data_IF_030546597167
#
_entry.id   IF_030546597167
#
_cell.length_a   1.000
_cell.length_b   1.000
_cell.length_c   1.000
_cell.angle_alpha   90.00
_cell.angle_beta   90.00
_cell.angle_gamma   90.00
#
_symmetry.space_group_name_H-M   'P 1'
#
loop_
_entity.id
_entity.type
_entity.pdbx_description
1 polymer ?
#
# COMPACT_ATOMS: atom_id res chain seq x y z
N UNK A 1 19.42 5.09 -12.94
CA UNK A 1 18.40 5.14 -12.11
C UNK A 1 18.43 4.53 -10.94
N UNK A 2 17.54 4.63 -10.11
CA UNK A 2 17.56 3.30 -8.87
C UNK A 2 16.70 2.13 -9.23
N UNK A 3 16.10 1.25 -8.96
CA UNK A 3 15.75 0.20 -9.26
C UNK A 3 15.03 -0.58 -7.90
N UNK A 4 13.66 0.36 -7.71
CA UNK A 4 13.41 0.11 -6.16
C UNK A 4 12.86 -1.27 -5.81
N UNK A 5 12.63 -2.25 -6.79
CA UNK A 5 12.42 -3.85 -7.10
C UNK A 5 13.08 -4.72 -5.99
N UNK A 6 15.19 -4.10 -6.32
CA UNK A 6 15.74 -4.46 -5.84
C UNK A 6 16.28 -4.19 -4.42
N UNK A 7 16.03 -2.68 -3.87
CA UNK A 7 16.43 -2.17 -3.46
C UNK A 7 15.81 -1.82 -2.03
N UNK A 8 15.73 -2.96 -0.79
CA UNK A 8 15.16 -2.01 0.44
C UNK A 8 15.63 -1.05 1.25
N UNK A 9 16.78 -0.57 0.97
CA UNK A 9 17.11 0.30 1.58
C UNK A 9 16.67 1.78 0.72
N UNK A 10 16.33 1.80 -0.43
CA UNK A 10 16.47 2.91 -1.58
C UNK A 10 14.56 2.82 -0.80
N UNK A 11 13.67 1.93 -0.57
CA UNK A 11 12.39 1.95 -0.46
C UNK A 11 12.24 2.34 0.52
N UNK A 12 12.82 2.10 1.79
CA UNK A 12 12.50 2.94 2.96
C UNK A 12 13.15 4.22 2.83
N UNK A 13 14.04 4.68 2.41
CA UNK A 13 14.42 6.33 2.03
C UNK A 13 13.26 6.80 1.96
N UNK A 14 12.62 6.47 0.90
CA UNK A 14 11.24 7.21 -0.31
C UNK A 14 10.17 6.94 1.27
N UNK A 15 9.77 6.14 2.09
CA UNK A 15 9.20 6.15 2.58
C UNK A 15 9.02 6.57 3.70
N UNK A 16 10.49 7.04 4.52
CA UNK A 16 10.98 7.92 5.50
C UNK A 16 10.97 9.33 5.03
N UNK A 17 10.35 9.44 4.08
CA UNK A 17 10.16 11.20 3.69
C UNK A 17 8.66 11.24 3.65
N UNK A 18 8.60 12.79 4.69
CA UNK A 18 7.14 12.27 4.91
C UNK A 18 6.69 13.68 4.03
N UNK A 19 7.65 14.14 3.20
CA UNK A 19 7.08 15.77 2.26
C UNK A 19 6.83 14.66 0.84
N UNK A 20 8.22 13.61 0.75
CA UNK A 20 7.82 12.66 -0.40
C UNK A 20 6.71 12.28 -0.90
N UNK A 21 6.02 11.48 0.49
CA UNK A 21 4.92 10.56 0.72
C UNK A 21 3.91 11.65 0.63
N UNK A 22 3.53 12.86 0.95
CA UNK A 22 2.46 13.73 0.63
C UNK A 22 2.51 14.41 -0.55
N UNK A 23 3.44 14.47 -1.50
CA UNK A 23 3.19 14.64 -2.91
C UNK A 23 2.60 13.59 -3.49
N UNK A 24 3.30 11.94 -3.64
CA UNK A 24 2.56 11.05 -3.95
C UNK A 24 1.48 11.13 -3.55
N UNK A 25 1.06 11.11 -2.42
CA UNK A 25 -0.67 11.12 -1.94
C UNK A 25 -1.31 11.78 -2.71
N UNK A 26 -1.19 13.42 -3.17
CA UNK A 26 -2.09 14.28 -3.77
C UNK A 26 -1.91 14.08 -4.94
N UNK A 27 -0.85 13.67 -5.59
CA UNK A 27 -0.81 13.26 -7.15
C UNK A 27 -1.63 11.70 -7.54
N UNK A 28 -1.88 10.70 -6.22
CA UNK A 28 -2.50 9.40 -6.53
C UNK A 28 -4.39 9.97 -6.35
N UNK A 29 -4.63 11.13 -5.83
CA UNK A 29 -5.81 11.26 -5.32
C UNK A 29 -6.29 10.46 -4.56
N UNK A 30 -5.58 9.32 -4.21
CA UNK A 30 -6.10 8.02 -3.58
C UNK A 30 -6.78 8.19 -2.61
N UNK A 31 -8.35 7.92 -1.93
CA UNK A 31 -8.84 7.63 -1.30
C UNK A 31 -9.35 6.89 -0.82
N UNK A 32 -9.19 6.13 0.18
CA UNK A 32 -10.17 4.72 1.02
C UNK A 32 -11.03 5.10 2.01
N UNK A 33 -10.81 3.79 2.92
CA UNK A 33 -11.89 3.65 3.98
C UNK A 33 -11.04 4.18 5.27
N UNK A 34 -11.26 5.68 5.17
CA UNK A 34 -10.92 5.78 6.98
C UNK A 34 -11.14 5.56 8.02
N UNK A 35 -10.28 5.02 8.73
CA UNK A 35 -10.30 4.30 9.80
C UNK A 35 -9.28 4.00 10.91
N UNK A 36 -9.27 4.60 12.13
CA UNK A 36 -8.11 3.97 12.93
C UNK A 36 -7.23 5.51 12.87
N UNK A 37 -7.28 6.52 12.25
CA UNK A 37 -6.68 7.82 11.95
C UNK A 37 -5.93 7.71 10.30
N UNK A 38 -5.84 6.75 10.17
CA UNK A 38 -5.58 6.74 8.60
C UNK A 38 -6.56 5.83 7.35
N UNK A 39 -6.38 6.17 6.30
CA UNK A 39 -6.95 5.14 5.03
C UNK A 39 -6.23 3.45 5.32
N UNK A 40 -7.54 2.97 4.84
CA UNK A 40 -6.92 1.55 5.14
C UNK A 40 -7.50 1.06 3.30
N UNK A 41 -6.45 0.05 3.09
CA UNK A 41 -7.13 -0.53 1.55
C UNK A 41 -7.27 -1.91 1.90
N UNK A 42 -8.12 -2.70 1.01
CA UNK A 42 -8.24 -4.20 0.96
C UNK A 42 -7.17 -4.96 -0.05
N UNK A 43 -6.66 -5.54 0.23
CA UNK A 43 -6.35 -6.66 -0.70
C UNK A 43 -6.73 -6.65 -2.18
N UNK A 44 -8.14 -6.69 -1.78
CA UNK A 44 -9.21 -6.86 -3.43
C UNK A 44 -9.11 -5.26 -4.14
N UNK A 45 -8.73 -4.57 -2.98
CA UNK A 45 -8.47 -2.89 -3.74
C UNK A 45 -7.38 -3.00 -4.51
N UNK A 46 -6.59 -3.21 -4.02
CA UNK A 46 -4.64 -3.35 -4.31
C UNK A 46 -4.88 -4.12 -5.52
N UNK A 47 -5.12 -5.17 -5.89
CA UNK A 47 -5.55 -6.07 -7.01
C UNK A 47 -6.10 -5.31 -7.89
N UNK A 48 -6.96 -4.84 -7.70
CA UNK A 48 -7.84 -4.15 -8.56
C UNK A 48 -7.01 -3.19 -9.24
N UNK A 49 -5.91 -1.99 -8.21
CA UNK A 49 -5.96 -0.86 -8.80
C UNK A 49 -4.55 -1.25 -9.68
N UNK A 50 -3.49 -2.23 -8.91
CA UNK A 50 -2.45 -2.75 -9.75
C UNK A 50 -2.60 -3.69 -11.20
N UNK A 51 -3.96 -4.71 -11.28
CA UNK A 51 -4.30 -5.33 -12.26
C UNK A 51 -3.50 -6.89 -11.97
N UNK A 52 -3.30 -6.90 -11.06
CA UNK A 52 -2.47 -8.53 -10.54
C UNK A 52 -3.55 -9.17 -10.48
N UNK A 53 -3.03 -10.90 -10.17
CA UNK A 53 -4.15 -11.84 -9.74
C UNK A 53 -3.88 -11.39 -8.16
N UNK A 54 -4.76 -12.16 -7.27
CA UNK A 54 -4.84 -11.93 -5.86
C UNK A 54 -3.68 -13.17 -5.58
N UNK A 55 -3.01 -14.21 -6.81
CA UNK A 55 -2.09 -14.92 -6.29
C UNK A 55 -0.81 -14.32 -6.51
N UNK A 56 -0.85 -13.01 -7.35
CA UNK A 56 0.68 -12.60 -7.22
C UNK A 56 0.94 -11.81 -5.81
N UNK A 57 -0.36 -11.40 -5.76
CA UNK A 57 -0.38 -10.52 -4.28
C UNK A 57 0.49 -11.08 -3.06
N UNK A 58 -0.31 -12.36 -3.06
CA UNK A 58 0.00 -13.26 -1.92
C UNK A 58 1.11 -13.48 -1.82
N UNK A 59 1.66 -13.97 -2.92
CA UNK A 59 3.49 -14.26 -3.36
C UNK A 59 4.19 -13.10 -2.76
N UNK A 60 4.02 -11.86 -2.77
CA UNK A 60 4.67 -10.83 -2.88
C UNK A 60 4.36 -10.48 -1.07
N UNK A 61 3.15 -10.66 -0.77
CA UNK A 61 2.39 -10.99 0.57
C UNK A 61 3.69 -11.67 1.88
N UNK A 62 3.95 -12.85 1.00
CA UNK A 62 4.23 -14.00 1.43
C UNK A 62 5.95 -13.38 1.14
N UNK A 63 6.58 -13.10 0.46
CA UNK A 63 7.89 -12.95 0.62
C UNK A 63 8.45 -11.64 1.13
N UNK A 64 7.72 -11.03 1.30
CA UNK A 64 8.28 -9.55 2.03
C UNK A 64 7.39 -8.87 3.00
N UNK A 65 6.84 -10.21 3.56
CA UNK A 65 6.06 -9.76 4.79
C UNK A 65 6.34 -9.22 5.71
N UNK A 66 7.81 -9.21 6.49
CA UNK A 66 8.45 -8.57 7.62
C UNK A 66 8.82 -7.45 7.28
N UNK A 67 8.53 -6.78 5.38
CA UNK A 67 9.02 -5.13 5.38
C UNK A 67 7.33 -5.21 5.07
N UNK A 68 6.81 -5.16 4.77
CA UNK A 68 5.09 -4.44 4.27
C UNK A 68 4.79 -4.41 5.82
N UNK A 69 4.82 -5.23 6.80
CA UNK A 69 3.99 -5.58 8.07
C UNK A 69 4.97 -4.24 9.01
N UNK A 70 6.09 -3.90 8.66
CA UNK A 70 7.07 -2.94 9.05
C UNK A 70 6.46 -1.51 8.47
N UNK A 71 5.97 -1.52 7.67
CA UNK A 71 5.35 -0.45 6.74
C UNK A 71 4.30 -0.15 7.36
N UNK A 72 3.36 -1.17 7.62
CA UNK A 72 1.52 -0.81 8.03
C UNK A 72 1.19 -1.80 8.06
N UNK A 73 1.38 -2.91 7.22
CA UNK A 73 0.25 -3.89 6.11
C UNK A 73 -0.07 -4.59 8.19
N UNK A 74 -1.30 -5.01 8.48
CA UNK A 74 -1.77 -5.14 9.57
C UNK A 74 -2.76 -6.65 8.89
N UNK A 75 -2.84 -7.28 10.16
CA UNK A 75 -3.70 -8.47 9.83
C UNK A 75 -4.94 -7.79 11.18
N UNK A 76 -6.22 -7.60 10.33
CA UNK A 76 -7.29 -7.15 11.85
C UNK A 76 -7.97 -8.38 11.95
N UNK A 77 -8.29 -8.32 13.44
CA UNK A 77 -8.75 -9.45 13.74
C UNK A 77 -9.63 -8.69 15.04
N UNK A 78 -10.77 -9.93 15.64
CA UNK A 78 -11.34 -9.45 16.95
C UNK A 78 -11.81 -8.38 16.63
N UNK A 79 -12.51 -7.49 17.99
CA UNK A 79 -12.76 -6.02 18.27
C UNK A 79 -12.60 -5.38 17.08
N UNK A 80 -11.02 -5.06 16.30
CA UNK A 80 -11.09 -4.08 15.99
C UNK A 80 -11.76 -4.07 14.59
N UNK A 81 -11.53 -5.42 13.90
CA UNK A 81 -12.05 -6.10 12.62
C UNK A 81 -13.47 -5.91 12.56
N UNK A 82 -13.92 -6.63 13.64
CA UNK A 82 -15.72 -6.48 14.19
C UNK A 82 -15.87 -4.78 13.85
N UNK A 83 -15.17 -3.85 14.29
CA UNK A 83 -15.67 -2.57 14.55
C UNK A 83 -15.62 -1.89 12.96
N UNK A 84 -14.14 -2.42 12.30
CA UNK A 84 -13.72 -2.06 10.70
C UNK A 84 -15.47 -2.63 10.02
N UNK A 85 -15.53 -3.91 10.21
CA UNK A 85 -17.14 -4.30 9.18
C UNK A 85 -18.00 -3.35 9.50
N UNK A 86 -18.49 -3.13 10.51
CA UNK A 86 -19.61 -2.48 10.68
C UNK A 86 -19.50 -0.71 9.75
N UNK A 87 -18.49 -0.37 10.25
CA UNK A 87 -18.56 0.88 8.97
C UNK A 87 -18.35 0.84 7.64
N UNK A 88 -17.34 -0.55 7.12
CA UNK A 88 -16.85 -0.46 5.59
C UNK A 88 -17.57 -2.18 4.78
N UNK A 89 -18.53 -2.64 5.74
CA UNK A 89 -18.59 -3.87 5.56
C UNK A 89 -19.50 -3.92 4.03
N UNK A 90 -20.24 -2.71 3.37
CA UNK A 90 -21.21 -2.39 2.44
C UNK A 90 -19.73 -2.16 1.35
N UNK A 91 -18.21 -2.24 1.55
CA UNK A 91 -17.25 -2.06 0.56
C UNK A 91 -16.73 -3.54 0.19
N UNK A 92 -16.78 -4.12 1.26
CA UNK A 92 -15.42 -5.88 1.40
C UNK A 92 -16.80 -6.54 0.88
N UNK A 93 -16.02 -7.63 0.37
CA UNK A 93 -17.25 -8.65 -0.25
C UNK A 93 -17.17 -9.65 0.92
N UNK A 94 -16.77 -9.81 1.92
CA UNK A 94 -16.21 -11.03 2.91
C UNK A 94 -16.47 -10.50 4.15
N UNK A 95 -17.53 -10.09 4.55
CA UNK A 95 -17.94 -9.27 5.74
C UNK A 95 -18.17 -10.54 7.21
N UNK A 96 -18.92 -11.48 6.64
CA UNK A 96 -19.67 -12.09 8.17
C UNK A 96 -18.78 -13.17 8.46
N UNK A 97 -18.18 -14.00 7.82
CA UNK A 97 -17.55 -15.13 7.84
C UNK A 97 -16.03 -15.13 7.79
N UNK A 98 -15.25 -13.56 7.67
CA UNK A 98 -13.91 -13.46 7.89
C UNK A 98 -13.80 -12.98 9.29
N UNK A 99 -12.38 -13.98 10.07
CA UNK A 99 -12.26 -13.48 10.87
C UNK A 99 -10.88 -12.83 10.92
N UNK A 100 -10.34 -12.70 9.55
CA UNK A 100 -8.82 -11.62 9.87
C UNK A 100 -8.91 -10.87 8.39
N UNK A 101 -8.91 -9.97 8.41
CA UNK A 101 -8.53 -9.20 7.36
C UNK A 101 -7.43 -8.55 7.07
N UNK A 102 -6.61 -8.85 6.07
CA UNK A 102 -5.29 -7.74 5.52
C UNK A 102 -5.66 -6.86 5.52
N UNK A 103 -5.03 -5.68 5.94
CA UNK A 103 -5.43 -4.34 5.82
C UNK A 103 -3.95 -3.63 5.42
N UNK A 104 -3.97 -2.77 4.23
CA UNK A 104 -2.77 -1.97 4.19
C UNK A 104 -3.34 -0.55 4.43
N UNK A 105 -2.25 0.24 4.95
CA UNK A 105 -2.31 2.15 4.87
C UNK A 105 -1.91 2.36 3.97
N UNK A 106 -1.70 3.83 3.61
CA UNK A 106 -0.78 4.92 2.28
C UNK A 106 0.72 3.98 2.10
N UNK A 107 1.32 3.74 3.48
CA UNK A 107 2.39 3.24 3.03
C UNK A 107 3.43 2.06 3.03
N UNK A 108 1.87 1.15 3.32
CA UNK A 108 2.45 -0.40 3.02
C UNK A 108 1.65 -0.31 1.60
N UNK A 109 0.75 0.15 1.22
CA UNK A 109 0.42 0.58 -0.10
C UNK A 109 1.37 0.62 -1.21
N UNK A 110 2.16 1.99 -0.91
CA UNK A 110 3.62 2.20 -1.78
C UNK A 110 4.59 1.14 -1.64
N UNK A 111 4.81 0.78 -0.70
CA UNK A 111 5.66 -0.15 -0.53
C UNK A 111 5.31 -1.39 -1.54
N UNK A 112 4.37 -1.95 -1.84
CA UNK A 112 3.69 -2.53 -2.53
C UNK A 112 4.18 -2.48 -3.70
N UNK A 113 3.50 -1.13 -4.13
CA UNK A 113 3.73 -0.73 -5.30
C UNK A 113 5.65 -0.55 -6.13
N UNK A 114 6.02 -0.20 -5.13
CA UNK A 114 7.71 -0.01 -4.80
C UNK A 114 8.32 -2.12 -5.21
N UNK A 115 7.41 -2.96 -4.70
CA UNK A 115 7.66 -4.14 -5.11
C UNK A 115 7.22 -5.07 -6.14
N UNK A 116 5.95 -4.47 -6.85
CA UNK A 116 5.38 -5.64 -7.53
C UNK A 116 6.13 -5.22 -9.09
N UNK A 117 6.48 -6.27 -9.54
CA UNK A 117 7.19 -6.00 -10.67
C UNK A 117 6.50 -6.83 -12.55
N UNK A 118 5.79 -7.36 -11.70
CA UNK A 118 4.59 -7.69 -12.87
C UNK A 118 3.52 -6.76 -12.83
N UNK A 119 3.03 -5.67 -12.97
CA UNK A 119 2.37 -4.72 -12.76
C UNK A 119 2.93 -3.83 -13.70
N UNK A 120 2.23 -3.29 -14.43
CA UNK A 120 2.62 -2.00 -15.36
C UNK A 120 1.89 -0.67 -14.38
N UNK A 121 1.03 -0.65 -13.64
CA UNK A 121 0.65 0.23 -13.37
C UNK A 121 1.52 0.55 -11.72
N UNK A 122 2.16 -0.36 -11.32
CA UNK A 122 3.24 -0.46 -10.60
C UNK A 122 4.34 0.55 -10.92
N UNK A 123 4.91 0.22 -11.80
CA UNK A 123 5.90 0.56 -12.64
C UNK A 123 5.81 1.74 -13.31
N UNK A 124 4.41 2.17 -13.41
CA UNK A 124 4.46 3.63 -13.79
C UNK A 124 4.49 4.71 -12.67
N UNK A 125 3.91 3.52 -11.79
CA UNK A 125 3.98 4.58 -9.90
C UNK A 125 5.32 4.79 -9.65
N UNK A 126 6.15 4.20 -9.83
CA UNK A 126 7.45 4.19 -9.12
C UNK A 126 8.34 5.05 -9.61
N UNK A 127 7.94 5.00 -11.51
CA UNK A 127 8.78 5.74 -11.82
C UNK A 127 8.13 7.40 -11.97
N UNK A 128 7.08 7.50 -11.47
CA UNK A 128 6.45 8.81 -10.93
C UNK A 128 6.82 9.34 -9.54
N UNK A 129 6.88 8.02 -8.76
CA UNK A 129 7.08 8.40 -7.40
C UNK A 129 8.86 9.05 -7.38
N UNK A 130 9.89 8.61 -7.92
CA UNK A 130 10.77 9.15 -8.72
C UNK A 130 11.07 10.28 -8.68
N UNK A 131 10.35 10.43 -9.83
CA UNK A 131 10.29 12.26 -10.28
C UNK A 131 9.58 12.98 -9.14
N UNK A 132 8.62 12.60 -8.16
CA UNK A 132 8.35 13.00 -7.45
C UNK A 132 9.67 13.80 -5.97
N UNK A 133 10.06 13.13 -5.87
CA UNK A 133 11.07 12.70 -4.92
C UNK A 133 12.11 13.73 -5.38
N UNK A 134 12.71 13.21 -6.43
CA UNK A 134 13.59 14.09 -6.88
C UNK A 134 13.09 16.25 -6.87
N UNK A 135 11.81 16.43 -7.43
CA UNK A 135 11.25 17.38 -7.24
C UNK A 135 11.33 18.13 -5.70
N UNK A 136 10.85 16.98 -4.72
CA UNK A 136 11.54 17.41 -3.35
C UNK A 136 12.75 18.18 -3.17
N UNK A 137 13.39 16.75 -3.28
CA UNK A 137 14.57 17.79 -3.32
C UNK A 137 15.19 19.01 -3.24
N UNK A 138 14.92 19.39 -4.65
CA UNK A 138 15.39 20.05 -5.30
C UNK A 138 14.56 21.24 -5.25
N UNK A 139 13.20 21.54 -4.71
CA UNK A 139 12.58 22.39 -4.11
C UNK A 139 12.48 22.98 -2.69
N UNK A 140 13.35 22.15 -1.66
CA UNK A 140 13.60 22.38 -0.53
C UNK A 140 13.97 23.95 0.03
#
# INVERSE_FOLDING_TARGET
MKDLTNSNIERQNILNNKYALQGIQEYIGLTGMFFDGEYKFTKEMLVEFFNVDISTLNRYLATYEEELKHNGYILSKGKQLKEFKLQFGHLINKTTKTTALGLFNFRSFLNLAMLLKESENAQLLRSKMLDIVIDTINNR
#
